data_IF_369637838970
#
_entry.id   IF_369637838970
#
_cell.length_a   1.000
_cell.length_b   1.000
_cell.length_c   1.000
_cell.angle_alpha   90.00
_cell.angle_beta   90.00
_cell.angle_gamma   90.00
#
_symmetry.space_group_name_H-M   'P 1'
#
loop_
_entity.id
_entity.type
_entity.pdbx_description
1 polymer ?
#
# COMPACT_ATOMS: atom_id res chain seq x y z
N UNK A 1 -19.92 -1.88 7.70
CA UNK A 1 -18.76 -2.02 8.14
C UNK A 1 -18.47 0.04 7.95
N UNK A 2 -18.36 0.33 9.08
CA UNK A 2 -18.64 1.44 9.52
C UNK A 2 -16.63 2.32 9.57
N UNK A 3 -16.50 3.44 9.10
CA UNK A 3 -14.79 4.21 9.22
C UNK A 3 -14.07 3.58 10.43
N UNK A 4 -14.31 3.44 11.62
CA UNK A 4 -13.12 2.64 12.11
C UNK A 4 -13.43 1.28 11.62
N UNK A 5 -14.19 0.35 11.42
CA UNK A 5 -14.37 -1.06 11.32
C UNK A 5 -13.19 -0.80 10.22
N UNK A 6 -13.21 -0.31 9.40
CA UNK A 6 -12.87 -0.31 7.94
C UNK A 6 -11.00 -0.21 8.27
N UNK A 7 -10.67 1.18 9.04
CA UNK A 7 -9.42 1.49 9.62
C UNK A 7 -9.06 0.22 10.43
N UNK A 8 -10.01 -0.01 11.50
CA UNK A 8 -9.04 -1.43 12.24
C UNK A 8 -8.54 -2.30 11.46
N UNK A 9 -9.64 -3.53 10.60
CA UNK A 9 -9.54 -4.25 9.67
C UNK A 9 -8.35 -3.98 8.52
N UNK A 10 -7.99 -2.92 8.03
CA UNK A 10 -6.40 -2.60 7.28
C UNK A 10 -5.32 -2.66 7.92
N UNK A 11 -5.86 -2.11 9.21
CA UNK A 11 -4.14 -1.78 10.20
C UNK A 11 -4.20 -3.20 10.75
N UNK A 12 -5.04 -4.00 10.83
CA UNK A 12 -4.83 -5.23 11.80
C UNK A 12 -3.88 -6.46 10.53
N UNK A 13 -4.82 -6.37 9.49
CA UNK A 13 -3.98 -7.10 8.15
C UNK A 13 -2.26 -6.47 7.73
N UNK A 14 -2.62 -5.50 7.79
CA UNK A 14 -1.04 -4.94 7.33
C UNK A 14 -0.10 -4.90 8.28
N UNK A 15 -0.21 -4.77 10.03
CA UNK A 15 0.73 -5.07 11.11
C UNK A 15 0.67 -6.78 11.10
N UNK A 16 -0.03 -7.47 10.81
CA UNK A 16 0.23 -9.08 10.90
C UNK A 16 1.46 -9.20 10.00
N UNK A 17 0.85 -8.96 8.98
CA UNK A 17 2.02 -9.01 7.43
C UNK A 17 3.25 -8.48 7.88
N UNK A 18 3.81 -7.38 8.36
CA UNK A 18 5.05 -6.77 9.03
C UNK A 18 5.56 -7.62 9.95
N UNK A 19 4.64 -8.58 10.81
CA UNK A 19 5.24 -8.73 11.93
C UNK A 19 5.58 -10.06 11.59
N UNK A 20 5.01 -10.73 10.55
CA UNK A 20 5.38 -12.00 10.28
C UNK A 20 6.72 -11.67 9.07
N UNK A 21 6.45 -11.05 8.26
CA UNK A 21 7.62 -10.60 7.68
C UNK A 21 8.96 -10.39 8.50
N UNK A 22 9.14 -9.81 9.57
CA UNK A 22 10.37 -9.58 10.37
C UNK A 22 10.55 -10.57 11.12
N UNK A 23 10.32 -11.42 11.73
CA UNK A 23 9.74 -12.81 11.80
C UNK A 23 10.64 -13.58 11.15
N UNK A 24 10.20 -14.02 9.62
CA UNK A 24 11.16 -14.38 9.04
C UNK A 24 12.55 -13.83 8.69
N UNK A 25 12.81 -12.64 8.81
CA UNK A 25 14.30 -12.04 8.76
C UNK A 25 14.95 -12.31 9.74
N UNK A 26 14.50 -12.58 10.98
CA UNK A 26 14.86 -12.58 12.16
C UNK A 26 15.26 -14.55 12.17
N UNK A 27 14.58 -15.18 11.44
CA UNK A 27 14.74 -16.66 11.60
C UNK A 27 16.00 -17.04 10.57
N UNK A 28 16.35 -16.05 9.20
CA UNK A 28 17.06 -16.68 8.50
C UNK A 28 18.61 -16.45 9.18
N UNK A 29 19.19 -17.93 8.93
CA UNK A 29 20.44 -17.80 9.43
C UNK A 29 21.15 -16.75 8.38
N UNK A 30 22.70 -16.02 9.49
CA UNK A 30 23.52 -14.98 8.90
C UNK A 30 24.58 -15.88 8.03
N UNK A 31 24.17 -17.27 7.69
CA UNK A 31 24.80 -17.73 6.66
C UNK A 31 24.44 -17.37 5.19
N UNK A 32 23.32 -16.82 4.78
CA UNK A 32 22.22 -16.76 4.05
C UNK A 32 22.08 -15.07 4.02
N UNK A 33 22.98 -14.32 3.56
CA UNK A 33 22.93 -12.89 3.66
C UNK A 33 22.03 -12.15 3.04
N UNK A 34 21.93 -12.55 1.42
CA UNK A 34 21.42 -12.35 0.40
C UNK A 34 19.67 -12.43 1.30
N UNK A 35 19.18 -13.52 1.09
CA UNK A 35 17.91 -14.11 1.47
C UNK A 35 17.18 -12.98 3.11
N UNK A 36 17.96 -13.27 4.12
CA UNK A 36 18.21 -12.15 5.26
C UNK A 36 17.82 -10.78 4.96
N UNK A 37 18.74 -9.80 3.49
CA UNK A 37 19.10 -8.83 3.43
C UNK A 37 17.37 -8.41 2.06
N UNK A 38 16.69 -9.60 1.95
CA UNK A 38 15.55 -9.44 1.08
C UNK A 38 14.13 -9.32 2.20
N UNK A 39 14.63 -10.02 3.35
CA UNK A 39 13.44 -10.20 4.17
C UNK A 39 13.49 -8.99 4.87
N UNK A 40 14.78 -8.51 5.01
CA UNK A 40 14.68 -6.84 5.80
C UNK A 40 14.04 -6.05 5.40
N UNK A 41 14.67 -6.09 3.66
CA UNK A 41 13.85 -4.84 2.86
C UNK A 41 12.22 -5.14 2.84
N UNK A 42 11.67 -6.31 2.68
CA UNK A 42 10.16 -6.38 2.64
C UNK A 42 9.98 -5.63 4.25
N UNK A 43 10.55 -6.08 4.92
CA UNK A 43 10.06 -5.72 6.45
C UNK A 43 9.91 -3.82 6.45
N UNK A 44 10.97 -3.14 6.05
CA UNK A 44 11.08 -2.16 5.48
C UNK A 44 10.18 -1.55 4.85
N UNK A 45 9.63 -2.10 3.91
CA UNK A 45 8.54 -0.83 2.74
C UNK A 45 7.14 -1.49 3.63
N UNK A 46 6.92 -2.49 4.40
CA UNK A 46 5.87 -2.73 5.47
C UNK A 46 5.71 -1.74 6.16
N UNK A 47 6.77 -1.29 6.62
CA UNK A 47 6.81 0.21 7.73
C UNK A 47 6.69 1.04 7.62
N UNK A 48 7.19 1.37 6.20
CA UNK A 48 6.42 2.37 5.39
C UNK A 48 5.08 2.66 5.50
N UNK A 49 4.60 1.69 4.33
CA UNK A 49 3.35 1.45 4.21
C UNK A 49 2.47 1.30 5.52
N UNK A 50 2.88 1.16 6.79
CA UNK A 50 2.03 1.78 7.76
C UNK A 50 2.02 2.92 8.36
N UNK A 51 3.31 3.51 8.35
CA UNK A 51 3.62 4.85 9.21
C UNK A 51 3.05 5.88 8.25
N UNK A 52 3.22 5.66 6.67
CA UNK A 52 2.96 6.68 5.78
C UNK A 52 1.12 6.56 5.47
N UNK A 53 0.72 5.27 5.30
CA UNK A 53 -0.36 5.01 4.63
C UNK A 53 -1.82 4.89 5.40
N UNK A 54 -0.97 4.09 6.49
CA UNK A 54 -2.07 3.84 7.90
C UNK A 54 -1.64 4.70 8.91
N UNK A 55 -2.17 5.55 9.56
CA UNK A 55 -2.18 6.71 10.23
C UNK A 55 -3.00 6.15 11.52
N UNK A 56 -2.57 6.37 13.05
CA UNK A 56 -2.81 5.53 14.60
C UNK A 56 -4.71 6.22 13.98
N UNK A 57 -5.57 5.06 14.27
CA UNK A 57 -6.67 5.08 14.57
C UNK A 57 -7.64 6.11 15.46
N UNK A 58 -6.75 7.06 16.18
CA UNK A 58 -7.90 8.41 16.19
C UNK A 58 -8.31 9.03 15.41
N UNK A 59 -9.54 9.66 15.94
CA UNK A 59 -10.41 10.70 15.36
C UNK A 59 -9.68 11.51 14.39
N UNK A 60 -8.68 12.42 14.94
CA UNK A 60 -7.85 13.12 14.13
C UNK A 60 -6.99 12.46 13.14
N UNK A 61 -6.56 11.35 13.25
CA UNK A 61 -5.56 10.94 12.30
C UNK A 61 -6.97 10.35 11.16
N UNK A 62 -7.97 9.91 11.57
CA UNK A 62 -9.02 9.78 10.28
C UNK A 62 -9.60 10.97 9.59
N UNK A 63 -9.81 12.24 10.16
CA UNK A 63 -9.86 13.40 9.60
C UNK A 63 -8.76 14.03 8.55
N UNK A 64 -7.60 13.90 9.05
CA UNK A 64 -6.55 13.77 8.01
C UNK A 64 -6.40 13.06 7.10
N UNK A 65 -6.42 11.54 6.97
CA UNK A 65 -6.78 11.00 6.21
C UNK A 65 -7.81 11.41 4.94
N UNK A 66 -8.65 11.44 5.57
CA UNK A 66 -10.40 12.06 4.63
C UNK A 66 -9.52 13.44 3.84
N UNK A 67 -9.05 14.39 4.51
CA UNK A 67 -8.20 15.36 3.98
C UNK A 67 -7.70 15.46 2.55
N UNK A 68 -6.25 14.49 3.00
CA UNK A 68 -5.30 14.07 2.63
C UNK A 68 -5.66 13.11 0.67
N UNK A 69 -6.98 12.47 1.50
CA UNK A 69 -7.91 11.72 0.30
C UNK A 69 -8.12 12.43 -1.01
N UNK A 70 -8.55 13.56 -0.49
CA UNK A 70 -9.36 14.49 -1.89
C UNK A 70 -8.08 15.24 -2.54
N UNK A 71 -6.97 15.14 -2.28
CA UNK A 71 -5.87 15.48 -2.94
C UNK A 71 -5.27 14.62 -3.37
N UNK A 72 -4.86 13.35 -3.15
CA UNK A 72 -4.11 12.24 -4.09
C UNK A 72 -5.32 12.01 -4.84
N UNK A 73 -6.32 11.91 -5.10
CA UNK A 73 -7.45 11.20 -5.76
C UNK A 73 -7.27 12.13 -7.19
N UNK A 74 -6.83 13.30 -7.12
CA UNK A 74 -6.86 14.58 -8.39
C UNK A 74 -5.81 13.48 -9.09
N UNK A 75 -4.77 12.49 -8.69
CA UNK A 75 -3.86 11.73 -9.64
C UNK A 75 -4.77 10.41 -10.65
N UNK A 76 -6.08 10.34 -10.33
CA UNK A 76 -6.43 9.44 -11.07
C UNK A 76 -8.13 9.57 -11.08
N UNK A 77 -8.45 10.56 -12.25
CA UNK A 77 -9.73 10.55 -12.68
C UNK A 77 -11.11 9.76 -12.55
N UNK A 78 -10.94 8.51 -12.72
CA UNK A 78 -11.95 7.52 -12.51
C UNK A 78 -12.34 7.31 -11.05
N UNK A 79 -11.68 7.29 -10.10
CA UNK A 79 -11.35 7.60 -8.65
C UNK A 79 -12.11 8.84 -8.36
N UNK A 80 -11.82 9.87 -8.64
CA UNK A 80 -12.38 11.20 -8.84
C UNK A 80 -14.13 11.40 -8.94
N UNK A 81 -14.09 10.99 -10.21
CA UNK A 81 -15.41 11.11 -10.67
C UNK A 81 -16.45 10.13 -9.85
N UNK A 82 -16.18 9.15 -9.54
CA UNK A 82 -16.97 8.23 -8.93
C UNK A 82 -16.94 8.92 -7.97
N UNK A 83 -16.11 8.93 -6.73
CA UNK A 83 -15.77 9.80 -5.49
C UNK A 83 -17.12 10.74 -5.19
N UNK A 84 -17.31 11.61 -6.29
CA UNK A 84 -17.93 12.71 -6.65
C UNK A 84 -19.63 12.93 -6.71
N UNK A 85 -19.76 11.67 -7.09
CA UNK A 85 -21.19 10.86 -7.41
C UNK A 85 -21.80 10.52 -6.09
N UNK A 86 -21.34 10.17 -4.89
CA UNK A 86 -21.56 9.75 -3.75
C UNK A 86 -22.01 10.52 -2.72
N UNK A 87 -22.86 9.88 -1.81
CA UNK A 87 -23.52 10.59 -0.34
C UNK A 87 -22.08 11.04 0.20
N UNK A 88 -22.34 11.81 0.88
CA UNK A 88 -21.44 12.25 2.59
C UNK A 88 -20.73 10.90 3.02
N UNK A 89 -21.48 10.04 3.97
CA UNK A 89 -21.68 8.89 4.66
C UNK A 89 -21.22 8.13 3.39
N UNK A 90 -20.99 7.42 2.52
CA UNK A 90 -20.38 6.86 1.32
C UNK A 90 -19.27 7.54 1.36
N UNK A 91 -18.87 8.65 1.24
CA UNK A 91 -17.86 9.13 0.55
C UNK A 91 -16.58 9.11 2.10
N UNK A 92 -16.76 9.42 3.07
CA UNK A 92 -16.35 9.15 4.12
C UNK A 92 -15.61 7.54 4.43
N UNK A 93 -16.54 6.82 4.07
CA UNK A 93 -15.63 5.47 4.07
C UNK A 93 -15.13 4.84 2.82
N UNK A 94 -15.30 5.67 1.47
CA UNK A 94 -14.43 5.38 0.76
C UNK A 94 -13.07 6.07 0.69
N UNK A 95 -13.05 7.48 1.60
CA UNK A 95 -11.49 8.03 1.58
C UNK A 95 -10.98 6.85 2.76
N UNK A 96 -11.44 6.12 3.96
CA UNK A 96 -10.90 5.42 4.29
C UNK A 96 -10.32 3.97 3.40
N UNK A 97 -11.51 3.53 3.02
CA UNK A 97 -10.98 2.46 2.30
C UNK A 97 -9.82 2.55 1.35
N UNK A 98 -9.84 3.26 0.86
CA UNK A 98 -8.98 3.79 -0.44
C UNK A 98 -7.87 4.21 -0.16
N UNK A 99 -7.65 5.12 1.01
CA UNK A 99 -6.26 5.90 1.15
C UNK A 99 -4.76 5.52 1.21
N UNK A 100 -5.00 4.64 2.28
CA UNK A 100 -4.00 3.67 1.80
C UNK A 100 -3.15 3.57 0.55
N UNK A 101 -4.09 2.76 -0.41
CA UNK A 101 -3.51 2.06 -1.57
C UNK A 101 -3.22 3.74 -2.92
N UNK A 102 -4.24 4.64 -2.54
CA UNK A 102 -3.78 5.73 -3.58
C UNK A 102 -2.50 6.41 -2.94
N UNK A 103 -2.57 6.69 -1.60
CA UNK A 103 -0.91 6.83 -0.83
C UNK A 103 0.17 6.06 -1.42
N UNK A 104 -0.10 4.96 -1.70
CA UNK A 104 1.06 4.36 -2.13
C UNK A 104 1.86 4.72 -3.48
N UNK A 105 0.27 4.30 -4.42
CA UNK A 105 0.21 4.55 -5.45
C UNK A 105 0.61 5.76 -5.91
N UNK A 106 0.26 7.21 -5.41
CA UNK A 106 0.82 8.47 -6.10
C UNK A 106 2.39 8.19 -5.47
N UNK A 107 3.07 7.49 -4.48
CA UNK A 107 4.00 8.29 -3.88
C UNK A 107 5.47 7.46 -4.10
N UNK A 108 5.19 5.70 -4.71
CA UNK A 108 5.57 5.17 -4.68
C UNK A 108 5.68 4.20 -5.65
N UNK A 109 4.73 3.85 -6.19
CA UNK A 109 3.89 3.04 -7.42
C UNK A 109 5.18 3.52 -8.85
N UNK A 110 4.93 4.23 -9.36
CA UNK A 110 5.87 5.04 -10.50
C UNK A 110 7.60 5.08 -10.10
N UNK A 111 7.52 5.53 -8.79
CA UNK A 111 9.26 5.27 -7.94
C UNK A 111 9.84 4.22 -8.45
N UNK A 112 9.63 3.33 -7.66
CA UNK A 112 9.80 1.83 -7.70
C UNK A 112 9.86 1.21 -9.22
N UNK A 113 8.76 1.39 -10.01
CA UNK A 113 8.56 0.97 -11.58
C UNK A 113 9.98 1.64 -11.99
N UNK A 114 9.51 3.06 -12.10
CA UNK A 114 10.92 3.51 -12.79
C UNK A 114 12.32 3.23 -12.45
N UNK A 115 12.54 3.32 -11.10
CA UNK A 115 13.99 2.26 -10.62
C UNK A 115 14.08 1.01 -11.02
N UNK A 116 13.41 -0.12 -11.15
CA UNK A 116 13.35 -1.20 -11.50
C UNK A 116 13.98 -0.96 -13.18
N UNK A 117 12.89 -0.37 -13.79
CA UNK A 117 13.61 -0.01 -15.45
C UNK A 117 14.93 0.36 -15.48
N UNK A 118 15.44 1.37 -14.98
CA UNK A 118 16.95 2.17 -14.78
C UNK A 118 17.75 1.25 -14.78
N UNK A 119 17.36 0.41 -13.16
CA UNK A 119 18.50 -0.66 -12.70
C UNK A 119 18.76 -1.70 -13.54
N UNK A 120 17.81 -2.36 -14.34
CA UNK A 120 18.02 -3.22 -15.45
C UNK A 120 18.57 -2.67 -16.82
N UNK A 121 18.26 -1.40 -17.43
CA UNK A 121 19.50 -0.69 -18.08
C UNK A 121 20.94 -0.72 -17.69
N UNK A 122 21.04 -0.17 -16.05
CA UNK A 122 22.26 -0.43 -15.50
C UNK A 122 23.25 -1.46 -15.89
N UNK A 123 22.09 -2.57 -15.53
CA UNK A 123 22.56 -4.08 -15.66
C UNK A 123 23.04 -4.45 -14.28
N UNK A 124 23.29 -3.52 -13.24
CA UNK A 124 23.78 -4.32 -11.99
C UNK A 124 22.86 -5.01 -11.28
N UNK A 125 23.02 -6.58 -11.02
CA UNK A 125 22.50 -7.65 -10.43
C UNK A 125 22.01 -6.89 -9.01
N UNK A 126 22.73 -6.72 -7.97
CA UNK A 126 22.75 -6.47 -6.91
C UNK A 126 21.41 -4.76 -6.75
N UNK A 127 21.69 -3.84 -7.41
CA UNK A 127 20.74 -2.97 -7.84
C UNK A 127 19.42 -3.89 -8.24
N UNK A 128 19.26 -4.27 -9.37
CA UNK A 128 18.25 -5.12 -9.83
C UNK A 128 17.48 -5.80 -9.23
N UNK A 129 18.15 -6.53 -8.21
CA UNK A 129 17.66 -7.32 -6.87
C UNK A 129 16.76 -7.02 -5.62
N UNK A 130 17.50 -5.37 -5.51
CA UNK A 130 16.56 -4.83 -4.94
C UNK A 130 15.13 -4.38 -5.43
N UNK A 131 16.04 -3.58 -6.63
CA UNK A 131 14.45 -3.28 -6.77
C UNK A 131 13.41 -4.13 -6.96
N UNK A 132 13.59 -5.24 -7.72
CA UNK A 132 12.52 -6.10 -7.74
C UNK A 132 11.72 -6.52 -6.67
N UNK A 133 12.38 -6.70 -6.01
CA UNK A 133 11.83 -7.00 -4.02
C UNK A 133 11.45 -5.97 -4.05
N UNK A 134 11.37 -4.78 -3.75
CA UNK A 134 10.27 -3.24 -3.47
C UNK A 134 8.85 -3.30 -4.38
N UNK A 135 9.48 -3.57 -5.80
CA UNK A 135 8.07 -3.19 -6.92
C UNK A 135 7.09 -4.97 -6.58
N UNK A 136 8.09 -6.33 -6.01
CA UNK A 136 6.92 -7.18 -5.82
C UNK A 136 6.04 -7.00 -4.84
N UNK A 137 6.86 -6.35 -3.24
CA UNK A 137 6.02 -6.05 -1.77
C UNK A 137 5.36 -5.23 -1.91
N UNK A 138 5.61 -3.83 -2.86
CA UNK A 138 4.55 -2.77 -3.21
C UNK A 138 3.20 -3.33 -3.81
N UNK A 139 3.01 -4.76 -4.59
CA UNK A 139 2.57 -5.10 -5.42
C UNK A 139 1.59 -5.95 -4.47
N UNK A 140 2.21 -6.67 -3.72
CA UNK A 140 1.88 -7.68 -2.69
C UNK A 140 0.62 -6.45 -1.50
N UNK A 141 1.09 -5.84 -1.38
CA UNK A 141 0.50 -4.74 -0.35
C UNK A 141 -0.52 -4.29 -0.62
N UNK A 142 -0.62 -3.68 -2.55
CA UNK A 142 -1.95 -3.14 -2.98
C UNK A 142 -2.50 -4.50 -3.10
N UNK A 143 -2.29 -5.82 -3.48
CA UNK A 143 -2.82 -6.74 -3.74
C UNK A 143 -4.25 -6.94 -2.46
N UNK A 144 -3.56 -6.81 -1.15
CA UNK A 144 -3.44 -7.52 0.20
C UNK A 144 -5.02 -6.51 0.14
N UNK A 145 -4.94 -5.27 0.24
CA UNK A 145 -5.54 -4.17 0.53
C UNK A 145 -6.96 -4.31 -0.59
N UNK A 146 -6.61 -4.68 -1.37
CA UNK A 146 -7.60 -4.89 -2.62
C UNK A 146 -8.84 -5.79 -2.33
N UNK A 147 -7.45 -7.10 -1.67
CA UNK A 147 -8.58 -8.26 -0.95
C UNK A 147 -9.56 -7.85 0.32
N UNK A 148 -8.84 -7.21 0.91
CA UNK A 148 -10.06 -6.84 2.04
C UNK A 148 -10.76 -5.97 1.20
N UNK A 149 -10.77 -5.11 0.35
CA UNK A 149 -11.93 -3.98 0.43
C UNK A 149 -13.03 -5.40 -0.59
N UNK A 150 -12.23 -5.92 -1.44
CA UNK A 150 -13.20 -7.05 -2.27
C UNK A 150 -14.21 -7.88 -1.04
N UNK A 151 -13.26 -8.56 -0.16
CA UNK A 151 -14.24 -9.34 0.96
C UNK A 151 -15.15 -8.71 1.86
N UNK A 152 -15.20 -7.01 1.51
CA UNK A 152 -16.04 -6.59 2.44
C UNK A 152 -16.94 -5.72 1.72
N UNK A 153 -16.99 -6.03 0.13
CA UNK A 153 -17.53 -5.43 -0.59
C UNK A 153 -17.74 -3.85 -0.35
N UNK A 154 -16.28 -3.24 -0.30
CA UNK A 154 -16.28 -2.05 -0.15
C UNK A 154 -15.63 -1.61 -1.63
N UNK A 155 -16.20 -1.01 -2.46
CA UNK A 155 -15.63 0.20 -3.35
C UNK A 155 -14.68 -0.90 -4.58
N UNK A 156 -15.18 -1.83 -4.71
CA UNK A 156 -14.47 -2.61 -6.19
C UNK A 156 -14.67 -1.64 -7.14
N UNK A 157 -13.25 -1.45 -7.86
CA UNK A 157 -13.69 -0.57 -8.98
C UNK A 157 -11.83 -1.53 -10.23
N UNK A 158 -12.84 -1.10 -11.54
CA UNK A 158 -12.00 -1.34 -12.62
C UNK A 158 -9.65 -1.42 -12.37
N UNK A 159 -9.81 0.39 -11.93
CA UNK A 159 -8.46 -0.31 -11.90
C UNK A 159 -7.94 -1.20 -10.85
N UNK A 160 -8.73 -1.42 -9.62
CA UNK A 160 -8.17 -2.91 -8.85
C UNK A 160 -7.58 -3.85 -9.73
N UNK A 161 -6.14 -4.15 -9.99
CA UNK A 161 -5.51 -4.98 -10.29
C UNK A 161 -5.02 -4.38 -11.84
N UNK A 162 -5.48 -3.05 -12.29
CA UNK A 162 -4.47 -2.57 -13.78
C UNK A 162 -4.24 -1.48 -13.18
N UNK A 163 -2.52 -1.36 -13.63
CA UNK A 163 -1.71 -0.53 -13.35
C UNK A 163 -2.39 0.38 -14.41
N UNK A 164 -2.12 1.76 -13.47
CA UNK A 164 -2.53 3.31 -14.05
C UNK A 164 -1.23 3.93 -14.40
N UNK A 165 -1.43 4.19 -15.68
CA UNK A 165 -0.15 4.38 -16.76
C UNK A 165 0.17 5.93 -16.85
#
# INVERSE_FOLDING_TARGET
MNKQEIFNGLWTITKEKHKACKADAASVDKSHPTERGALQLKSGIYNVAIAAGLISGTDQAIELMSKRFKNLIKHFPDIANYYYTLHEDQKELMEIALYPEVFMRVNFYNTYNTDLEQAEKDGNPQIIFKAKIKKEVLDDILNMWREFRIQNELFTFAFDGKEEK
#
